data_IF_618408195427
#
_entry.id   IF_618408195427
#
_cell.length_a   1.000
_cell.length_b   1.000
_cell.length_c   1.000
_cell.angle_alpha   90.00
_cell.angle_beta   90.00
_cell.angle_gamma   90.00
#
_symmetry.space_group_name_H-M   'P 1'
#
loop_
_entity.id
_entity.type
_entity.pdbx_description
1 polymer ?
#
# COMPACT_ATOMS: atom_id res chain seq x y z
N UNK A 1 28.65 -31.55 35.81
CA UNK A 1 29.07 -31.91 35.22
C UNK A 1 28.05 -31.23 33.88
N UNK A 2 28.02 -31.07 32.68
CA UNK A 2 27.50 -30.26 31.67
C UNK A 2 25.78 -30.83 31.58
N UNK A 3 25.10 -29.51 32.43
CA UNK A 3 23.35 -29.43 32.12
C UNK A 3 23.57 -29.09 30.14
N UNK A 4 22.94 -30.02 29.84
CA UNK A 4 22.61 -29.88 28.37
C UNK A 4 21.81 -29.13 28.44
N UNK A 5 22.00 -27.80 28.04
CA UNK A 5 21.65 -26.15 27.50
C UNK A 5 20.53 -26.99 26.28
N UNK A 6 18.99 -27.55 25.96
CA UNK A 6 18.34 -27.78 25.17
C UNK A 6 18.37 -26.24 24.90
N UNK A 7 18.98 -26.23 23.59
CA UNK A 7 19.07 -25.11 22.52
C UNK A 7 17.62 -24.68 22.12
N UNK A 8 16.43 -24.57 22.58
CA UNK A 8 15.23 -24.74 22.05
C UNK A 8 15.13 -23.36 20.91
N UNK A 9 15.88 -23.37 19.91
CA UNK A 9 15.64 -22.75 17.99
C UNK A 9 13.87 -22.92 18.32
N UNK A 10 13.85 -21.06 18.69
CA UNK A 10 12.78 -20.62 17.94
C UNK A 10 11.66 -21.25 16.35
N UNK A 11 10.80 -21.79 16.73
CA UNK A 11 9.80 -21.96 15.75
C UNK A 11 10.40 -22.54 14.35
N UNK A 12 10.97 -23.46 14.01
CA UNK A 12 11.16 -23.87 12.50
C UNK A 12 10.16 -24.48 12.02
N UNK A 13 9.89 -23.85 11.17
CA UNK A 13 8.83 -23.81 10.08
C UNK A 13 8.89 -25.43 9.66
N UNK A 14 8.17 -26.09 10.42
CA UNK A 14 7.50 -27.69 9.79
C UNK A 14 6.96 -27.88 8.42
N UNK A 15 7.00 -28.59 7.72
CA UNK A 15 6.12 -29.11 6.31
C UNK A 15 5.51 -29.85 7.12
N UNK A 16 3.55 -29.77 7.24
CA UNK A 16 2.64 -30.85 7.55
C UNK A 16 1.28 -31.01 6.46
N UNK A 17 1.50 -30.01 5.86
CA UNK A 17 0.37 -29.88 4.85
C UNK A 17 0.78 -28.59 3.60
N UNK A 18 -0.27 -28.47 2.79
CA UNK A 18 -0.09 -27.45 1.33
C UNK A 18 0.28 -26.23 1.53
N UNK A 19 -0.79 -25.81 3.24
CA UNK A 19 -0.84 -24.50 3.64
C UNK A 19 0.35 -23.64 3.88
N UNK A 20 0.96 -24.66 4.58
CA UNK A 20 2.40 -24.06 4.97
C UNK A 20 3.86 -23.93 4.10
N UNK A 21 3.30 -25.11 2.76
CA UNK A 21 4.53 -25.62 1.76
C UNK A 21 5.67 -24.72 1.31
N UNK A 22 4.99 -23.31 0.80
CA UNK A 22 5.34 -21.94 0.37
C UNK A 22 5.86 -21.32 1.37
N UNK A 23 6.34 -21.64 2.37
CA UNK A 23 6.67 -20.41 3.16
C UNK A 23 7.92 -21.96 4.11
N UNK A 24 7.60 -23.11 4.12
CA UNK A 24 8.28 -24.02 4.06
C UNK A 24 9.79 -23.79 3.15
N UNK A 25 9.08 -24.21 1.95
CA UNK A 25 9.94 -24.16 0.53
C UNK A 25 11.01 -22.81 0.38
N UNK A 26 10.64 -21.47 0.79
CA UNK A 26 11.53 -20.75 1.44
C UNK A 26 12.28 -20.94 2.01
N UNK A 27 12.05 -20.84 3.01
CA UNK A 27 12.86 -20.96 4.34
C UNK A 27 13.87 -22.32 4.13
N UNK A 28 13.40 -23.34 3.71
CA UNK A 28 13.86 -24.87 3.54
C UNK A 28 15.54 -24.38 2.37
N UNK A 29 14.90 -23.92 1.20
CA UNK A 29 15.51 -23.46 0.69
C UNK A 29 16.99 -22.40 1.39
N UNK A 30 16.54 -21.31 1.84
CA UNK A 30 17.22 -20.13 2.46
C UNK A 30 18.81 -20.94 3.45
N UNK A 31 18.11 -21.94 4.27
CA UNK A 31 19.13 -23.09 4.70
C UNK A 31 19.67 -24.15 4.01
N UNK A 32 19.19 -24.77 2.95
CA UNK A 32 20.30 -25.59 2.12
C UNK A 32 21.36 -24.54 1.42
N UNK A 33 20.95 -23.56 1.53
CA UNK A 33 21.73 -22.17 0.54
C UNK A 33 23.42 -21.94 2.23
N UNK A 34 22.82 -22.31 3.13
CA UNK A 34 23.54 -21.59 4.29
C UNK A 34 24.74 -22.49 4.51
N UNK A 35 23.94 -23.82 4.11
CA UNK A 35 24.67 -25.19 4.80
C UNK A 35 25.70 -25.65 3.01
N UNK A 36 25.31 -25.05 2.34
CA UNK A 36 26.50 -25.50 0.82
C UNK A 36 25.75 -26.13 0.13
N UNK A 37 24.06 -26.99 0.12
CA UNK A 37 24.28 -27.77 -0.09
C UNK A 37 22.77 -27.84 -0.73
N UNK A 38 22.22 -26.58 -1.25
CA UNK A 38 20.85 -26.21 -2.50
C UNK A 38 21.49 -27.00 -3.68
N UNK A 39 22.59 -26.78 -4.15
CA UNK A 39 22.66 -27.74 -6.16
C UNK A 39 22.82 -28.79 -5.41
N UNK A 40 22.85 -29.57 -5.16
CA UNK A 40 22.58 -31.27 -4.42
C UNK A 40 20.92 -31.71 -4.94
N UNK A 41 20.51 -30.62 -4.22
CA UNK A 41 19.09 -30.99 -3.62
C UNK A 41 18.31 -30.54 -4.80
N UNK A 42 18.73 -29.84 -5.77
CA UNK A 42 18.09 -29.23 -6.85
C UNK A 42 18.68 -30.58 -7.98
N UNK A 43 19.45 -31.10 -7.92
CA UNK A 43 19.76 -32.04 -8.58
C UNK A 43 21.14 -31.54 -9.76
N UNK A 44 21.61 -30.64 -9.80
CA UNK A 44 22.32 -29.67 -10.23
C UNK A 44 24.23 -30.30 -9.85
N UNK A 45 24.03 -31.05 -8.85
CA UNK A 45 25.21 -32.10 -8.03
C UNK A 45 25.17 -32.91 -8.14
N UNK A 46 25.45 -33.82 -8.82
CA UNK A 46 25.38 -35.10 -9.80
C UNK A 46 27.05 -36.08 -8.73
N UNK A 47 26.86 -37.00 -8.28
CA UNK A 47 27.79 -38.51 -7.72
C UNK A 47 29.00 -38.40 -8.79
N UNK A 48 30.05 -37.55 -8.27
CA UNK A 48 31.35 -37.90 -8.94
C UNK A 48 31.51 -39.60 -9.31
N UNK A 49 32.69 -39.43 -10.44
CA UNK A 49 32.84 -40.98 -10.95
C UNK A 49 34.35 -41.45 -9.82
N UNK A 50 34.52 -42.64 -9.48
CA UNK A 50 35.10 -43.04 -8.69
C UNK A 50 34.58 -44.05 -7.68
N UNK A 51 35.45 -45.09 -6.82
CA UNK A 51 35.50 -46.08 -6.16
C UNK A 51 34.51 -44.93 -4.92
N UNK A 52 33.65 -45.23 -4.06
CA UNK A 52 33.01 -45.03 -2.55
C UNK A 52 34.75 -44.51 -2.02
N UNK A 53 35.48 -45.26 -1.72
CA UNK A 53 36.42 -44.29 -0.98
C UNK A 53 37.48 -43.46 -1.54
N UNK A 54 36.91 -43.07 -2.74
CA UNK A 54 38.03 -41.58 -3.15
C UNK A 54 37.61 -40.70 -1.95
N UNK A 55 38.38 -39.54 -2.79
CA UNK A 55 38.22 -38.55 -1.62
C UNK A 55 36.98 -37.17 -2.14
N UNK A 56 36.48 -37.52 -3.53
CA UNK A 56 35.40 -36.43 -4.38
C UNK A 56 34.44 -37.36 -3.71
N UNK A 57 34.11 -38.92 -4.07
CA UNK A 57 32.95 -39.29 -3.60
C UNK A 57 32.69 -39.42 -1.91
N UNK A 58 33.59 -39.44 -1.21
CA UNK A 58 33.53 -39.14 0.20
C UNK A 58 32.55 -37.51 0.50
N UNK A 59 33.50 -36.59 0.07
CA UNK A 59 33.03 -35.35 -0.04
C UNK A 59 31.62 -35.11 -0.39
N UNK A 60 31.26 -35.57 -1.42
CA UNK A 60 29.48 -35.84 -2.19
C UNK A 60 28.63 -36.12 -1.10
N UNK A 61 29.21 -37.57 -0.58
CA UNK A 61 28.21 -37.78 0.34
C UNK A 61 27.91 -37.45 1.12
N UNK A 62 28.48 -36.72 1.76
CA UNK A 62 29.01 -35.71 3.55
C UNK A 62 27.74 -35.02 3.25
N UNK A 63 28.18 -34.15 2.00
CA UNK A 63 27.37 -33.32 1.32
C UNK A 63 25.67 -33.35 1.32
N UNK A 64 25.06 -34.72 0.53
CA UNK A 64 24.22 -35.89 0.40
C UNK A 64 23.56 -36.02 1.89
N UNK A 65 24.47 -36.49 2.46
CA UNK A 65 24.03 -37.05 4.32
C UNK A 65 23.37 -35.07 4.93
N UNK A 66 23.71 -34.18 4.43
CA UNK A 66 23.93 -32.94 5.13
C UNK A 66 22.35 -32.09 4.70
N UNK A 67 22.24 -32.90 3.29
CA UNK A 67 21.40 -32.05 2.35
C UNK A 67 19.77 -32.98 2.74
N UNK A 68 20.14 -34.36 3.01
CA UNK A 68 18.85 -34.90 3.40
C UNK A 68 18.43 -35.25 4.76
N UNK A 69 19.45 -34.87 5.79
CA UNK A 69 19.11 -34.50 6.97
C UNK A 69 18.78 -32.96 7.15
N UNK A 70 18.71 -32.35 6.67
CA UNK A 70 18.33 -30.73 6.20
C UNK A 70 17.15 -30.69 5.73
N UNK A 71 16.55 -31.31 5.13
CA UNK A 71 14.81 -31.78 4.37
C UNK A 71 14.43 -32.32 5.70
N UNK A 72 14.42 -33.14 6.06
CA UNK A 72 13.76 -34.04 7.13
C UNK A 72 14.03 -33.02 8.13
N UNK A 73 14.89 -32.86 8.49
CA UNK A 73 14.79 -31.76 9.91
C UNK A 73 13.64 -30.82 9.80
N UNK A 74 13.39 -30.46 8.35
CA UNK A 74 11.61 -29.50 8.15
C UNK A 74 10.66 -30.39 8.14
N UNK A 75 10.69 -31.65 8.29
CA UNK A 75 9.29 -32.02 7.64
C UNK A 75 8.62 -32.38 9.41
N UNK A 76 7.68 -32.25 9.34
CA UNK A 76 6.20 -32.86 10.42
C UNK A 76 6.78 -34.70 9.95
N UNK A 77 6.78 -35.61 11.25
CA UNK A 77 6.78 -36.84 11.00
C UNK A 77 5.29 -37.46 10.77
N UNK A 78 4.53 -36.72 10.29
CA UNK A 78 3.30 -37.25 9.05
C UNK A 78 3.98 -37.22 7.85
N UNK A 79 5.04 -36.30 7.63
CA UNK A 79 5.42 -36.63 5.81
C UNK A 79 6.48 -37.66 6.00
N UNK A 80 7.13 -38.34 6.77
CA UNK A 80 8.38 -39.00 6.39
C UNK A 80 7.67 -40.42 5.69
N UNK A 81 6.12 -40.94 5.44
CA UNK A 81 6.33 -42.14 4.78
C UNK A 81 6.28 -41.33 3.30
N UNK A 82 6.25 -39.98 2.82
CA UNK A 82 6.02 -39.95 1.90
C UNK A 82 7.83 -39.75 0.84
N UNK A 83 8.31 -39.56 2.11
CA UNK A 83 10.03 -39.65 1.50
C UNK A 83 11.08 -40.41 1.99
N UNK A 84 10.49 -41.84 2.71
CA UNK A 84 11.37 -42.47 3.51
C UNK A 84 11.98 -43.36 2.01
N UNK A 85 11.71 -43.62 1.03
CA UNK A 85 12.50 -44.09 -0.31
C UNK A 85 13.43 -43.51 -1.19
N UNK A 86 13.32 -42.15 -0.47
CA UNK A 86 14.70 -40.90 -1.27
C UNK A 86 15.68 -41.02 0.01
N UNK A 87 15.78 -41.77 0.92
CA UNK A 87 16.98 -41.16 2.21
C UNK A 87 18.06 -41.55 1.83
N UNK A 88 18.59 -41.94 0.32
CA UNK A 88 20.08 -41.66 -0.54
C UNK A 88 19.43 -40.80 -1.62
N UNK A 89 18.62 -40.28 -1.51
CA UNK A 89 18.36 -39.17 -2.50
C UNK A 89 17.78 -38.27 -2.38
N UNK A 90 18.32 -36.88 -1.78
CA UNK A 90 17.95 -35.53 -1.42
C UNK A 90 17.49 -34.90 -2.73
N UNK A 91 17.73 -35.29 -4.01
CA UNK A 91 16.98 -34.56 -4.87
C UNK A 91 15.75 -35.22 -5.24
N UNK A 92 15.63 -36.52 -5.55
CA UNK A 92 14.20 -37.26 -5.40
C UNK A 92 13.18 -36.39 -4.64
N UNK A 93 13.74 -36.63 -3.03
CA UNK A 93 13.12 -36.43 -1.89
C UNK A 93 12.45 -35.19 -1.98
N UNK A 94 13.30 -34.20 -2.57
CA UNK A 94 12.33 -32.50 -2.69
C UNK A 94 11.59 -32.46 -3.73
N UNK A 95 12.14 -33.48 -5.03
CA UNK A 95 10.96 -33.57 -5.92
C UNK A 95 9.45 -33.80 -6.05
N UNK A 96 9.56 -35.24 -4.63
CA UNK A 96 8.62 -35.69 -4.51
C UNK A 96 7.35 -34.72 -3.46
N UNK A 97 8.58 -34.27 -2.77
CA UNK A 97 7.47 -33.11 -1.86
C UNK A 97 7.09 -31.76 -2.85
N UNK A 98 7.42 -31.45 -4.07
CA UNK A 98 6.80 -30.54 -4.33
C UNK A 98 6.03 -30.95 -5.40
N UNK A 99 6.77 -32.28 -6.16
CA UNK A 99 4.62 -32.57 -6.62
C UNK A 99 3.37 -32.37 -6.04
N UNK A 100 4.13 -32.86 -4.47
CA UNK A 100 3.00 -33.07 -3.72
C UNK A 100 2.12 -32.01 -3.20
N UNK A 101 2.69 -30.91 -3.20
CA UNK A 101 2.12 -29.47 -2.53
C UNK A 101 2.38 -28.47 -3.06
N UNK A 102 3.17 -28.28 -4.09
CA UNK A 102 3.09 -27.72 -5.49
C UNK A 102 2.24 -27.45 -6.13
N UNK A 103 1.71 -29.01 -6.57
CA UNK A 103 0.13 -28.81 -6.78
C UNK A 103 -0.99 -28.25 -6.89
N UNK A 104 -0.69 -26.75 -7.25
CA UNK A 104 -1.72 -25.91 -6.76
C UNK A 104 -3.85 -26.65 -7.06
N UNK A 105 -4.45 -26.90 -5.96
CA UNK A 105 -5.22 -27.62 -5.90
C UNK A 105 -6.25 -26.47 -6.66
N UNK A 106 -7.10 -26.60 -7.73
CA UNK A 106 -8.07 -25.79 -8.12
C UNK A 106 -9.09 -25.39 -7.17
N UNK A 107 -9.53 -25.92 -6.12
CA UNK A 107 -9.72 -25.01 -4.78
C UNK A 107 -8.94 -23.73 -4.08
N UNK A 108 -7.54 -24.15 -3.85
CA UNK A 108 -6.75 -23.14 -3.10
C UNK A 108 -6.63 -22.04 -4.66
N UNK A 109 -6.61 -21.93 -5.54
CA UNK A 109 -6.68 -20.83 -6.54
C UNK A 109 -8.01 -20.29 -6.60
N UNK A 110 -9.02 -20.83 -6.48
CA UNK A 110 -10.56 -20.34 -6.36
C UNK A 110 -10.86 -19.82 -5.11
N UNK A 111 -10.25 -20.49 -4.07
CA UNK A 111 -10.56 -19.21 -2.79
C UNK A 111 -9.14 -18.38 -2.49
N UNK A 112 -8.46 -18.27 -3.45
CA UNK A 112 -7.49 -16.76 -3.05
C UNK A 112 -8.04 -16.16 -4.01
N UNK A 113 -8.81 -16.33 -5.16
CA UNK A 113 -9.15 -15.54 -5.65
C UNK A 113 -10.63 -14.85 -5.57
N UNK A 114 -11.28 -15.74 -4.66
CA UNK A 114 -12.08 -15.45 -3.62
C UNK A 114 -11.92 -13.94 -2.94
N UNK A 115 -11.15 -14.80 -1.96
CA UNK A 115 -10.24 -13.63 -1.13
C UNK A 115 -10.10 -12.08 -1.84
N UNK A 116 -9.34 -12.04 -3.21
CA UNK A 116 -8.97 -11.06 -3.52
C UNK A 116 -10.04 -10.36 -4.11
N UNK A 117 -11.26 -10.49 -4.66
CA UNK A 117 -12.23 -9.69 -4.66
C UNK A 117 -13.07 -9.63 -3.68
N UNK A 118 -13.18 -10.56 -2.70
CA UNK A 118 -14.34 -10.35 -1.46
C UNK A 118 -13.58 -9.23 -0.21
N UNK A 119 -12.30 -8.95 -0.48
CA UNK A 119 -11.24 -7.92 0.61
C UNK A 119 -12.16 -6.50 0.27
N UNK A 120 -12.25 -6.18 1.48
CA UNK A 120 -12.34 -4.56 1.76
C UNK A 120 -11.99 -3.72 2.98
N UNK A 121 -12.19 -2.64 2.49
CA UNK A 121 -11.36 -1.50 3.80
C UNK A 121 -12.44 -1.37 4.62
N UNK A 122 -12.56 -1.51 5.82
CA UNK A 122 -13.53 -1.31 7.15
C UNK A 122 -12.86 0.08 7.20
N UNK A 123 -14.07 1.05 7.62
CA UNK A 123 -13.98 2.46 7.60
C UNK A 123 -13.75 3.01 8.42
N UNK A 124 -13.10 2.12 9.66
CA UNK A 124 -12.39 2.97 10.99
C UNK A 124 -11.20 2.12 11.57
N UNK A 125 -11.31 0.97 11.24
CA UNK A 125 -10.29 -0.21 11.50
C UNK A 125 -9.07 -0.74 11.29
N UNK A 126 -8.77 -0.16 10.12
CA UNK A 126 -7.46 -0.11 9.63
C UNK A 126 -6.92 0.79 8.47
N UNK A 127 -5.91 1.16 8.28
CA UNK A 127 -5.13 1.76 7.47
C UNK A 127 -4.94 1.79 5.97
N UNK A 128 -5.21 2.48 5.05
CA UNK A 128 -5.31 2.52 3.89
C UNK A 128 -3.49 1.74 2.85
N UNK A 129 -3.02 1.72 4.02
CA UNK A 129 -1.55 1.18 3.86
C UNK A 129 -1.93 -0.36 4.10
N UNK A 130 -2.26 -0.79 5.92
CA UNK A 130 -2.59 -2.43 5.73
C UNK A 130 -3.56 -2.69 4.48
N UNK A 131 -4.55 -1.97 4.23
CA UNK A 131 -5.26 -2.54 3.03
C UNK A 131 -4.66 -2.60 1.94
N UNK A 132 -3.84 -1.88 1.19
CA UNK A 132 -3.04 -1.83 -0.07
C UNK A 132 -2.16 -3.35 -0.11
N UNK A 133 -1.44 -3.56 1.75
CA UNK A 133 -0.51 -4.21 1.63
C UNK A 133 -1.42 -6.16 1.79
N UNK A 134 -2.66 -6.23 2.24
CA UNK A 134 -3.45 -7.43 2.15
C UNK A 134 -3.40 -7.58 0.07
N UNK A 135 -3.99 -6.33 -0.11
CA UNK A 135 -4.32 -6.19 -1.85
C UNK A 135 -3.45 -7.19 -2.44
N UNK A 136 -1.93 -6.33 -1.75
CA UNK A 136 -0.67 -6.87 -2.61
C UNK A 136 -0.30 -8.36 -2.79
N UNK A 137 -0.59 -8.63 -0.81
CA UNK A 137 -0.10 -9.91 -0.51
C UNK A 137 -1.56 -11.03 -1.31
N UNK A 138 -2.54 -10.78 -1.72
CA UNK A 138 -3.24 -12.03 -2.16
C UNK A 138 -2.52 -12.01 -4.09
N UNK A 139 -2.57 -10.79 -4.46
CA UNK A 139 -1.81 -10.73 -5.63
C UNK A 139 -1.04 -11.88 -5.87
N UNK A 140 -0.05 -11.32 -5.19
CA UNK A 140 1.54 -11.69 -5.14
C UNK A 140 1.32 -13.52 -4.60
N UNK A 141 0.35 -13.88 -3.66
CA UNK A 141 -0.24 -15.52 -3.23
C UNK A 141 -0.59 -16.40 -4.36
N UNK A 142 -1.24 -15.25 -5.22
CA UNK A 142 -1.81 -15.96 -7.00
C UNK A 142 -0.87 -15.90 -7.71
N UNK A 143 0.12 -15.47 -7.73
CA UNK A 143 1.63 -15.42 -8.99
C UNK A 143 2.20 -16.38 -8.69
N UNK A 144 3.01 -16.57 -7.05
CA UNK A 144 3.55 -16.96 -6.73
C UNK A 144 3.06 -18.91 -6.78
N UNK A 145 2.02 -18.77 -6.05
CA UNK A 145 1.47 -20.18 -6.05
C UNK A 145 0.62 -20.77 -6.90
N UNK A 146 0.30 -20.16 -8.12
CA UNK A 146 -0.18 -20.19 -9.05
C UNK A 146 -0.32 -20.13 -10.49
N UNK A 147 0.82 -19.19 -10.50
CA UNK A 147 1.10 -18.65 -12.29
C UNK A 147 0.27 -17.97 -12.45
N UNK A 148 -1.01 -17.01 -11.26
CA UNK A 148 -2.14 -16.47 -11.95
C UNK A 148 -1.86 -14.97 -11.22
N UNK A 149 -1.17 -14.37 -11.83
CA UNK A 149 -0.85 -12.70 -10.84
C UNK A 149 -1.85 -12.12 -11.88
N UNK A 150 -2.50 -11.32 -10.95
CA UNK A 150 -3.71 -10.69 -11.45
C UNK A 150 -3.15 -9.20 -11.81
N UNK A 151 -3.25 -8.97 -13.04
CA UNK A 151 -2.79 -7.76 -13.82
C UNK A 151 -3.02 -6.63 -12.95
N UNK A 152 -2.28 -5.17 -13.32
CA UNK A 152 -2.49 -3.77 -12.46
C UNK A 152 -3.79 -3.30 -12.51
N UNK A 153 -4.33 -3.57 -14.00
CA UNK A 153 -5.73 -3.36 -13.85
C UNK A 153 -6.38 -3.72 -12.98
N UNK A 154 -6.59 -5.47 -13.02
CA UNK A 154 -6.86 -5.56 -11.74
C UNK A 154 -7.06 -5.60 -10.08
N UNK A 155 -5.42 -5.36 -10.12
CA UNK A 155 -5.39 -4.68 -9.20
C UNK A 155 -6.02 -3.31 -8.65
N UNK A 156 -5.94 -2.46 -9.25
CA UNK A 156 -6.48 -1.41 -9.23
C UNK A 156 -8.21 -1.04 -9.44
N UNK A 157 -8.70 -2.45 -10.12
CA UNK A 157 -10.38 -2.35 -9.97
C UNK A 157 -10.90 -3.04 -8.57
N UNK A 158 -9.97 -3.96 -8.28
CA UNK A 158 -10.09 -4.72 -6.77
C UNK A 158 -9.80 -3.63 -5.32
N UNK A 159 -8.73 -2.89 -5.73
CA UNK A 159 -8.25 -2.16 -4.90
C UNK A 159 -9.66 -0.45 -4.72
N UNK A 160 -10.30 0.34 -5.85
CA UNK A 160 -11.44 0.88 -6.18
C UNK A 160 -12.60 0.55 -5.55
N UNK A 161 -12.68 -0.89 -6.17
CA UNK A 161 -13.92 -1.35 -5.42
C UNK A 161 -14.44 -1.88 -4.15
N UNK A 162 -12.97 -2.08 -3.64
CA UNK A 162 -13.15 -2.17 -1.83
C UNK A 162 -12.99 -0.92 -1.15
N UNK A 163 -12.99 -0.10 -1.76
CA UNK A 163 -13.10 0.89 -0.89
C UNK A 163 -14.63 1.58 0.11
N UNK A 164 -14.83 1.78 1.24
CA UNK A 164 -16.25 2.62 1.45
C UNK A 164 -16.42 3.51 0.44
N UNK A 165 -17.39 3.93 0.64
CA UNK A 165 -17.98 5.47 0.32
C UNK A 165 -17.81 7.07 0.31
N UNK A 166 -16.90 7.01 1.50
CA UNK A 166 -16.08 8.36 1.84
C UNK A 166 -15.34 7.93 0.99
N UNK A 167 -14.67 7.41 -0.28
CA UNK A 167 -13.84 7.69 -1.36
C UNK A 167 -14.38 7.52 -2.63
N UNK A 168 -15.34 7.76 -2.67
CA UNK A 168 -16.33 7.74 -4.15
C UNK A 168 -15.96 9.26 -4.54
N UNK A 169 -15.89 10.46 -4.31
CA UNK A 169 -15.09 11.42 -4.65
C UNK A 169 -13.88 11.34 -5.12
N UNK A 170 -13.06 10.05 -4.75
CA UNK A 170 -11.77 10.50 -5.46
C UNK A 170 -11.55 9.37 -6.25
N UNK A 171 -12.69 8.30 -6.12
CA UNK A 171 -13.19 7.48 -7.56
C UNK A 171 -13.75 8.18 -9.01
N UNK A 172 -14.32 9.07 -8.59
CA UNK A 172 -14.85 9.67 -9.79
C UNK A 172 -13.67 11.05 -9.99
N UNK A 173 -12.88 11.66 -9.33
CA UNK A 173 -12.00 12.05 -9.55
C UNK A 173 -10.69 11.24 -10.52
N UNK A 174 -10.44 9.97 -9.93
CA UNK A 174 -9.52 9.33 -10.81
C UNK A 174 -10.15 8.98 -12.23
N UNK A 175 -11.40 8.41 -12.39
CA UNK A 175 -11.82 7.94 -13.59
C UNK A 175 -11.65 8.78 -15.15
N UNK A 176 -11.43 10.19 -14.64
CA UNK A 176 -11.48 11.30 -15.92
C UNK A 176 -9.46 11.13 -15.73
N UNK A 177 -8.70 11.05 -15.09
CA UNK A 177 -7.30 11.12 -15.05
C UNK A 177 -6.08 10.42 -15.77
N UNK A 178 -5.28 11.27 -16.43
CA UNK A 178 -4.42 10.05 -17.77
C UNK A 178 -3.84 8.94 -17.28
N UNK A 179 -3.62 8.97 -15.52
CA UNK A 179 -3.00 7.87 -14.86
C UNK A 179 -3.59 6.90 -14.15
N UNK A 180 -4.76 6.86 -14.55
CA UNK A 180 -5.70 6.27 -13.74
C UNK A 180 -5.26 4.55 -13.76
N UNK A 181 -4.64 4.20 -14.86
CA UNK A 181 -4.41 2.92 -15.28
C UNK A 181 -2.62 2.92 -14.74
N UNK A 182 -2.50 3.70 -13.79
CA UNK A 182 -0.69 3.52 -13.29
C UNK A 182 -1.14 3.13 -11.67
N UNK A 183 -0.54 2.03 -11.72
CA UNK A 183 -1.27 1.24 -10.32
C UNK A 183 -0.35 2.06 -9.02
N UNK A 184 0.67 2.64 -9.22
CA UNK A 184 1.42 3.64 -8.49
C UNK A 184 1.38 4.96 -8.61
N UNK A 185 0.50 5.08 -8.96
CA UNK A 185 -0.08 7.01 -9.26
C UNK A 185 -1.72 6.48 -8.39
N UNK A 186 -2.63 5.73 -8.29
CA UNK A 186 -3.48 5.37 -8.06
C UNK A 186 -3.40 5.13 -6.08
N UNK A 187 -2.16 4.01 -6.25
CA UNK A 187 -1.81 4.02 -4.86
C UNK A 187 -1.65 5.31 -3.97
N UNK A 188 -0.73 5.97 -4.51
CA UNK A 188 -0.06 7.16 -3.99
C UNK A 188 -1.33 8.19 -3.87
N UNK A 189 -2.73 8.55 -4.57
CA UNK A 189 -3.47 9.15 -4.75
C UNK A 189 -4.43 8.73 -3.36
N UNK A 190 -4.80 7.06 -2.88
CA UNK A 190 -5.27 6.57 -2.07
C UNK A 190 -4.89 7.03 -0.46
N UNK A 191 -3.46 6.92 -0.34
CA UNK A 191 -2.82 7.19 0.87
C UNK A 191 -3.02 8.97 0.80
N UNK A 192 -2.85 9.45 0.04
CA UNK A 192 -3.28 10.98 -0.16
C UNK A 192 -4.60 11.63 0.43
N UNK A 193 -5.40 10.93 -0.25
CA UNK A 193 -6.93 10.97 0.24
C UNK A 193 -7.19 10.28 1.78
N UNK A 194 -6.37 9.35 2.38
CA UNK A 194 -6.53 8.78 3.63
C UNK A 194 -6.12 10.34 4.75
N UNK A 195 -4.80 10.39 4.43
CA UNK A 195 -4.21 11.31 5.02
C UNK A 195 -5.01 12.95 5.12
N UNK A 196 -6.09 13.29 3.90
CA UNK A 196 -6.93 14.05 4.07
C UNK A 196 -7.72 14.18 4.93
N UNK A 197 -8.99 12.96 5.01
CA UNK A 197 -9.99 12.53 5.45
C UNK A 197 -9.49 12.41 7.30
N UNK A 198 -8.12 11.91 7.89
CA UNK A 198 -7.37 12.21 9.15
C UNK A 198 -7.81 13.97 9.16
N UNK A 199 -6.90 14.84 8.42
CA UNK A 199 -7.36 16.13 8.97
C UNK A 199 -8.50 16.53 8.68
N UNK A 200 -9.71 16.28 7.99
CA UNK A 200 -11.11 16.71 8.43
C UNK A 200 -11.66 16.44 9.63
N UNK A 201 -11.21 14.88 9.97
CA UNK A 201 -11.75 14.42 11.40
C UNK A 201 -10.63 15.26 12.80
N UNK A 202 -9.95 15.39 12.17
CA UNK A 202 -8.89 16.07 13.69
C UNK A 202 -9.10 17.43 13.60
N UNK A 203 -9.97 18.30 12.66
CA UNK A 203 -10.46 19.58 12.77
C UNK A 203 -12.26 20.19 13.03
N UNK A 204 -12.39 18.92 13.83
CA UNK A 204 -14.05 18.89 13.81
C UNK A 204 -13.92 19.81 15.59
N UNK A 205 -14.36 21.12 15.41
CA UNK A 205 -14.26 21.27 16.91
C UNK A 205 -16.17 20.60 17.23
N UNK A 206 -16.38 20.17 18.32
CA UNK A 206 -17.52 19.65 19.02
C UNK A 206 -18.80 21.25 18.72
N UNK A 207 -19.59 21.14 17.74
CA UNK A 207 -20.48 22.19 18.05
C UNK A 207 -21.50 22.03 18.86
N UNK A 208 -21.17 22.40 19.77
CA UNK A 208 -22.22 22.81 21.18
C UNK A 208 -22.37 23.74 21.92
N UNK A 209 -22.22 25.26 21.84
CA UNK A 209 -22.99 26.47 22.02
C UNK A 209 -22.78 27.68 20.98
N UNK A 210 -23.97 27.63 20.92
CA UNK A 210 -24.39 29.14 19.59
C UNK A 210 -23.93 30.56 20.17
N UNK A 211 -23.08 31.05 20.00
CA UNK A 211 -23.37 32.80 20.36
C UNK A 211 -22.90 33.45 19.26
N UNK A 212 -23.72 34.04 18.19
CA UNK A 212 -23.75 35.23 17.72
C UNK A 212 -22.80 34.74 16.06
N UNK A 213 -23.35 35.90 15.45
CA UNK A 213 -22.74 35.35 13.61
C UNK A 213 -21.57 36.66 13.93
N UNK A 214 -20.16 35.79 13.76
CA UNK A 214 -19.05 36.77 13.48
C UNK A 214 -18.46 35.93 12.00
N UNK A 215 -17.82 37.33 11.35
CA UNK A 215 -17.68 37.25 9.76
C UNK A 215 -15.95 36.03 10.28
N UNK A 216 -16.09 34.52 9.83
CA UNK A 216 -14.82 34.09 9.63
C UNK A 216 -14.42 34.74 8.63
N UNK A 217 -12.73 34.83 9.54
CA UNK A 217 -11.72 35.61 8.46
C UNK A 217 -10.86 34.25 8.47
N UNK A 218 -10.20 33.95 7.58
CA UNK A 218 -8.78 32.70 7.40
C UNK A 218 -7.86 33.35 8.03
N UNK A 219 -7.90 31.85 8.61
CA UNK A 219 -6.61 31.56 9.89
C UNK A 219 -5.63 31.35 9.04
N UNK A 220 -4.68 32.86 8.06
CA UNK A 220 -3.47 32.70 7.64
C UNK A 220 -2.20 32.17 8.28
N UNK A 221 -1.38 31.30 8.30
CA UNK A 221 -0.49 31.19 9.00
C UNK A 221 0.44 32.16 9.42
N UNK A 222 0.67 32.49 10.15
CA UNK A 222 1.46 33.63 11.00
C UNK A 222 2.91 33.76 11.15
N UNK A 223 3.26 34.04 9.67
CA UNK A 223 4.86 34.13 9.65
C UNK A 223 5.39 35.43 10.30
N UNK A 224 6.07 35.33 11.02
CA UNK A 224 7.40 35.58 11.32
C UNK A 224 7.55 37.34 10.81
N UNK A 225 7.03 38.46 11.37
CA UNK A 225 7.10 39.72 11.30
C UNK A 225 7.95 39.94 11.67
N UNK A 226 9.04 40.04 12.15
CA UNK A 226 10.08 40.78 12.74
C UNK A 226 11.05 40.80 12.10
N UNK A 227 11.60 40.63 11.11
CA UNK A 227 12.24 41.26 9.96
C UNK A 227 11.35 42.40 8.89
N UNK A 228 10.34 42.55 9.06
CA UNK A 228 9.47 43.30 8.18
C UNK A 228 9.86 44.84 8.10
N UNK A 229 10.14 45.23 7.09
CA UNK A 229 10.70 47.09 7.97
C UNK A 229 9.45 47.58 6.62
N UNK A 230 8.55 48.23 7.06
CA UNK A 230 7.44 49.64 7.14
C UNK A 230 7.95 50.26 6.34
N UNK A 231 7.43 50.66 5.30
CA UNK A 231 7.73 51.34 4.26
C UNK A 231 7.25 53.10 4.29
N UNK A 232 6.62 53.43 4.97
CA UNK A 232 6.29 54.71 5.56
C UNK A 232 6.87 54.95 6.62
N UNK A 233 7.60 54.32 7.77
CA UNK A 233 7.76 55.00 9.03
C UNK A 233 8.95 54.10 8.96
N UNK A 234 9.69 53.61 8.19
CA UNK A 234 11.03 52.67 8.18
C UNK A 234 11.45 51.81 9.44
N UNK A 235 10.35 51.37 10.53
CA UNK A 235 10.24 50.76 11.15
C UNK A 235 10.39 49.38 11.11
N UNK A 236 10.65 48.18 11.97
CA UNK A 236 10.27 46.61 11.64
C UNK A 236 9.50 46.57 12.04
N UNK A 237 8.96 45.14 11.97
CA UNK A 237 7.70 44.45 12.78
C UNK A 237 6.33 44.91 12.53
N UNK A 238 6.04 45.55 11.03
CA UNK A 238 4.50 46.00 10.57
C UNK A 238 4.67 46.08 8.79
N UNK A 239 3.41 46.11 8.47
CA UNK A 239 3.23 46.40 7.06
C UNK A 239 3.31 48.21 6.94
N UNK A 240 3.26 48.78 5.98
CA UNK A 240 3.08 50.35 5.59
C UNK A 240 0.78 50.58 6.36
N UNK A 241 -0.02 49.88 5.72
CA UNK A 241 -1.09 50.10 6.25
C UNK A 241 -1.27 49.25 7.74
N UNK A 242 -0.83 49.18 8.21
CA UNK A 242 -0.65 48.68 9.93
C UNK A 242 0.07 49.75 10.50
N UNK A 243 0.56 51.11 10.51
CA UNK A 243 1.32 51.65 10.56
C UNK A 243 1.13 52.27 11.46
N UNK A 244 1.30 52.87 12.80
CA UNK A 244 0.67 53.48 13.67
C UNK A 244 0.66 55.05 13.79
N UNK A 245 1.76 55.57 12.67
CA UNK A 245 2.10 57.16 12.84
C UNK A 245 1.54 57.68 11.72
N UNK A 246 0.28 58.81 12.15
CA UNK A 246 -1.03 59.44 11.30
C UNK A 246 0.39 59.65 9.61
N UNK A 247 -0.14 59.79 8.74
CA UNK A 247 0.35 60.21 7.56
C UNK A 247 0.43 61.66 7.42
N UNK A 248 0.46 62.52 6.52
CA UNK A 248 0.72 63.63 6.33
C UNK A 248 -0.54 63.80 5.52
N UNK A 249 -1.44 64.65 6.18
CA UNK A 249 -2.97 64.91 5.38
C UNK A 249 -2.80 65.72 4.04
N UNK A 250 -2.85 64.82 2.79
CA UNK A 250 -3.57 65.25 1.64
C UNK A 250 -4.70 65.63 1.69
N UNK A 251 -5.25 66.73 1.40
CA UNK A 251 -6.86 67.50 1.28
C UNK A 251 -6.78 66.47 -0.46
N UNK A 252 -8.17 66.20 -0.13
CA UNK A 252 -8.67 66.03 -1.39
C UNK A 252 -9.62 66.77 -1.82
N UNK A 253 -9.78 67.58 -3.24
CA UNK A 253 -10.81 68.48 -3.49
C UNK A 253 -12.34 68.23 -4.22
N UNK A 254 -12.06 66.92 -4.06
CA UNK A 254 -13.70 66.52 -4.64
C UNK A 254 -14.76 66.18 -3.35
N UNK A 255 -15.21 67.10 -2.86
CA UNK A 255 -16.45 66.72 -2.11
C UNK A 255 -17.59 67.30 -2.67
N UNK A 256 -18.53 66.96 -3.38
CA UNK A 256 -19.88 68.13 -3.88
C UNK A 256 -21.03 67.15 -3.16
N UNK A 257 -21.67 67.31 -2.26
CA UNK A 257 -23.25 66.38 -1.64
C UNK A 257 -24.31 66.53 -3.76
N UNK A 258 -24.34 65.40 -2.93
CA UNK A 258 -26.25 65.34 -4.57
C UNK A 258 -27.14 65.50 -3.96
N UNK A 259 -27.94 66.89 -4.39
CA UNK A 259 -29.08 67.57 -4.23
C UNK A 259 -30.36 66.67 -5.01
N UNK A 260 -31.55 66.74 -4.58
CA UNK A 260 -32.87 65.63 -4.32
C UNK A 260 -32.99 65.83 -5.93
N UNK A 261 -33.23 64.96 -7.07
CA UNK A 261 -33.93 65.27 -8.09
C UNK A 261 -34.52 63.88 -9.07
N UNK A 262 -36.10 64.59 -9.08
CA UNK A 262 -37.02 63.21 -8.54
C UNK A 262 -36.76 62.44 -10.52
N UNK A 263 -36.88 61.06 -10.28
CA UNK A 263 -37.25 60.45 -11.97
C UNK A 263 -37.43 60.71 -12.76
N UNK A 264 -36.90 60.23 -14.28
CA UNK A 264 -37.95 60.07 -15.34
C UNK A 264 -38.21 58.90 -15.52
N UNK A 265 -39.33 58.36 -15.95
CA UNK A 265 -39.94 57.14 -16.42
C UNK A 265 -39.40 56.97 -17.78
N UNK A 266 -38.70 55.82 -17.83
CA UNK A 266 -38.64 55.42 -19.17
C UNK A 266 -38.92 53.75 -19.69
N UNK A 267 -39.69 54.00 -20.86
CA UNK A 267 -40.87 52.88 -21.29
C UNK A 267 -40.01 51.83 -21.66
N UNK A 268 -40.64 50.59 -21.55
CA UNK A 268 -40.29 49.03 -21.69
C UNK A 268 -39.60 48.70 -22.94
N UNK A 269 -38.78 48.38 -23.61
CA UNK A 269 -38.80 47.25 -24.97
C UNK A 269 -38.64 46.60 -24.71
N UNK A 270 -38.74 45.73 -25.45
CA UNK A 270 -38.82 43.88 -25.19
C UNK A 270 -37.61 43.77 -25.79
N UNK A 271 -36.76 42.64 -25.37
CA UNK A 271 -35.83 41.96 -26.30
C UNK A 271 -35.94 40.72 -26.27
N UNK A 272 -36.24 40.06 -27.22
CA UNK A 272 -36.62 38.82 -27.62
C UNK A 272 -35.71 38.08 -27.42
N UNK A 273 -35.56 36.17 -27.11
CA UNK A 273 -34.87 35.44 -26.99
C UNK A 273 -35.06 34.70 -28.02
N UNK A 274 -33.89 33.91 -28.86
CA UNK A 274 -34.15 32.97 -29.94
C UNK A 274 -33.87 31.72 -29.35
N UNK A 275 -35.11 30.82 -29.74
CA UNK A 275 -35.16 29.73 -29.14
C UNK A 275 -34.52 28.97 -30.02
N UNK A 276 -33.57 27.94 -29.64
CA UNK A 276 -32.57 26.76 -30.31
C UNK A 276 -33.58 25.25 -30.34
N UNK A 277 -34.17 24.87 -31.00
CA UNK A 277 -34.69 23.51 -31.23
C UNK A 277 -33.85 22.43 -31.69
N UNK A 278 -34.08 21.73 -30.66
CA UNK A 278 -33.61 20.12 -30.61
C UNK A 278 -34.14 19.24 -31.84
N UNK A 279 -33.90 18.87 -32.94
CA UNK A 279 -34.62 18.00 -33.50
C UNK A 279 -33.92 16.25 -33.41
N UNK A 280 -34.73 15.43 -32.85
CA UNK A 280 -34.74 14.14 -33.42
C UNK A 280 -34.36 13.49 -34.02
#
# INVERSE_FOLDING_TARGET
MMDSKADDAKGVLKLKDDTVYDDWEFQCRADLRKKGVLEIVLGNETRPQGSPNSKPVKAWITKRDVATAAIIGRLDPSQFAHVREFEEDPAGMWARLKEMYQSSSLGGVVVTWRQFYALRKPDDASTMRTHIAAVRGLAEKLGRLYNDKPSDAQIIATLLMSLPAAYDTLIISLDSHPERDNLEFVIGRLLAEEHRQEAEIGGVIPYGQSLGPTNAMTARVRRDRSQITCFKCRKVGHFQNECPEPGPLVENPFRSTPEAGTPPVIAATAITHPTNSYTF
#
